data_IF_774854127603
#
_entry.id   IF_774854127603
#
_cell.length_a   1.000
_cell.length_b   1.000
_cell.length_c   1.000
_cell.angle_alpha   90.00
_cell.angle_beta   90.00
_cell.angle_gamma   90.00
#
_symmetry.space_group_name_H-M   'P 1'
#
loop_
_entity.id
_entity.type
_entity.pdbx_description
1 polymer ?
#
# COMPACT_ATOMS: atom_id res chain seq x y z
N UNK A 1 -9.29 -9.28 -5.35
CA UNK A 1 -7.86 -8.85 -6.31
C UNK A 1 -7.49 -7.70 -5.78
N UNK A 2 -5.96 -7.86 -5.08
CA UNK A 2 -5.26 -6.51 -5.03
C UNK A 2 -4.19 -5.81 -6.18
N UNK A 3 -3.98 -4.93 -6.17
CA UNK A 3 -3.43 -3.99 -7.12
C UNK A 3 -2.27 -4.90 -7.86
N UNK A 4 -1.75 -5.25 -7.51
CA UNK A 4 -0.70 -6.06 -8.47
C UNK A 4 -1.29 -7.27 -8.96
N UNK A 5 -1.78 -7.90 -8.46
CA UNK A 5 -2.64 -9.03 -9.40
C UNK A 5 -3.38 -8.10 -10.60
N UNK A 6 -4.25 -6.96 -10.09
CA UNK A 6 -4.95 -6.50 -11.43
C UNK A 6 -3.86 -5.88 -12.66
N UNK A 7 -2.84 -5.42 -12.07
CA UNK A 7 -1.49 -5.14 -13.21
C UNK A 7 -1.23 -6.51 -13.88
N UNK A 8 -0.94 -7.48 -13.12
CA UNK A 8 -0.74 -8.80 -13.63
C UNK A 8 -1.94 -9.38 -14.68
N UNK A 9 -3.12 -9.46 -14.39
CA UNK A 9 -4.23 -9.77 -14.64
C UNK A 9 -4.60 -9.34 -16.39
N UNK A 10 -3.93 -8.15 -16.32
CA UNK A 10 -4.24 -7.04 -17.78
C UNK A 10 -2.91 -6.67 -18.50
N UNK A 11 -1.72 -6.81 -18.07
CA UNK A 11 -0.37 -6.38 -18.73
C UNK A 11 -0.63 -7.26 -20.41
N UNK A 12 -0.33 -6.34 -21.01
CA UNK A 12 -0.44 -6.63 -22.63
C UNK A 12 -1.92 -6.63 -23.28
N UNK A 13 -2.68 -7.13 -22.94
CA UNK A 13 -4.20 -7.02 -23.22
C UNK A 13 -4.77 -5.70 -23.52
N UNK A 14 -5.56 -5.97 -24.63
CA UNK A 14 -6.46 -4.73 -25.07
C UNK A 14 -8.25 -5.53 -24.21
N UNK A 15 -8.74 -3.89 -23.77
CA UNK A 15 -9.85 -4.62 -22.92
C UNK A 15 -10.52 -3.05 -23.32
N UNK A 16 -11.95 -4.29 -22.88
CA UNK A 16 -13.61 -2.97 -23.60
C UNK A 16 -14.45 -3.97 -22.60
N UNK A 17 -14.96 -3.09 -21.65
CA UNK A 17 -15.54 -3.57 -19.83
C UNK A 17 -16.50 -3.14 -20.71
N UNK A 18 -17.19 -1.97 -21.05
CA UNK A 18 -18.42 -1.10 -21.19
C UNK A 18 -19.27 -1.81 -22.19
N UNK A 19 -18.50 -2.61 -23.30
CA UNK A 19 -19.19 -2.90 -24.58
C UNK A 19 -19.81 -1.62 -25.06
N UNK A 20 -18.81 -0.31 -25.23
CA UNK A 20 -19.32 0.42 -26.16
C UNK A 20 -18.76 0.26 -27.61
N UNK A 21 -19.54 -0.63 -27.55
CA UNK A 21 -20.41 -0.52 -29.22
C UNK A 21 -19.78 0.20 -30.54
N UNK A 22 -18.78 0.75 -30.66
CA UNK A 22 -18.35 1.87 -32.43
C UNK A 22 -16.70 1.15 -32.12
N UNK A 23 -16.24 0.86 -33.52
CA UNK A 23 -15.22 1.03 -33.39
C UNK A 23 -13.83 2.02 -32.72
N UNK A 24 -14.77 3.50 -32.15
CA UNK A 24 -13.91 4.73 -31.82
C UNK A 24 -13.85 3.88 -30.64
N UNK A 25 -14.65 4.10 -29.90
CA UNK A 25 -14.62 3.24 -28.03
C UNK A 25 -14.22 2.54 -27.09
N UNK A 26 -13.47 1.30 -27.73
CA UNK A 26 -13.39 0.63 -27.58
C UNK A 26 -11.33 0.80 -26.84
N UNK A 27 -11.29 0.20 -25.83
CA UNK A 27 -9.72 -0.19 -25.51
C UNK A 27 -9.16 1.48 -25.05
N UNK A 28 -10.12 1.64 -24.28
CA UNK A 28 -9.82 3.52 -23.70
C UNK A 28 -9.11 3.22 -22.31
N UNK A 29 -8.45 4.68 -21.98
CA UNK A 29 -7.96 4.81 -20.44
C UNK A 29 -9.14 4.34 -19.56
N UNK A 30 -10.22 4.73 -19.69
CA UNK A 30 -11.21 4.62 -18.96
C UNK A 30 -11.91 3.31 -18.70
N UNK A 31 -11.45 2.41 -19.83
CA UNK A 31 -11.95 0.75 -19.78
C UNK A 31 -10.97 -0.26 -18.25
N UNK A 32 -10.00 0.50 -18.41
CA UNK A 32 -8.51 0.15 -17.10
C UNK A 32 -10.01 0.76 -15.76
N UNK A 33 -9.87 1.76 -16.14
CA UNK A 33 -10.63 2.60 -14.23
C UNK A 33 -11.72 1.63 -14.08
N UNK A 34 -13.02 1.13 -14.92
CA UNK A 34 -14.16 0.20 -15.30
C UNK A 34 -13.45 -1.43 -14.49
N UNK A 35 -12.35 -1.38 -15.06
CA UNK A 35 -12.15 -2.93 -14.79
C UNK A 35 -11.09 -2.86 -12.99
N UNK A 36 -10.62 -1.70 -12.71
CA UNK A 36 -10.11 -1.07 -11.61
C UNK A 36 -10.97 -1.30 -10.37
N UNK A 37 -11.73 -0.86 -10.95
CA UNK A 37 -13.50 -0.16 -9.43
C UNK A 37 -13.79 -1.64 -9.55
N UNK A 38 -13.89 -2.60 -10.34
CA UNK A 38 -14.82 -3.75 -10.42
C UNK A 38 -14.18 -4.95 -9.39
N UNK A 39 -12.61 -5.11 -10.20
CA UNK A 39 -11.88 -6.08 -9.82
C UNK A 39 -11.73 -5.47 -8.42
N UNK A 40 -10.99 -4.71 -7.70
CA UNK A 40 -10.69 -4.33 -6.57
C UNK A 40 -11.92 -3.64 -5.96
N UNK A 41 -12.46 -3.19 -5.63
CA UNK A 41 -13.35 -2.51 -4.97
C UNK A 41 -14.85 -3.73 -5.30
N UNK A 42 -15.27 -4.19 -6.16
CA UNK A 42 -16.48 -4.74 -6.20
C UNK A 42 -17.37 -3.72 -6.78
N UNK A 43 -17.57 -2.44 -7.48
CA UNK A 43 -18.28 -1.99 -8.23
C UNK A 43 -18.62 -2.07 -9.57
N UNK A 44 -19.81 -2.83 -10.05
CA UNK A 44 -20.50 -3.01 -11.26
C UNK A 44 -19.90 -2.21 -12.16
N UNK A 45 -19.63 -2.82 -13.12
CA UNK A 45 -19.14 -1.76 -14.18
C UNK A 45 -20.14 -0.94 -15.00
N UNK A 46 -21.61 -1.18 -15.18
CA UNK A 46 -22.96 -0.96 -15.32
C UNK A 46 -23.19 0.52 -14.89
N UNK A 47 -22.81 0.26 -13.28
CA UNK A 47 -22.80 1.78 -12.76
C UNK A 47 -21.96 2.71 -13.08
N UNK A 48 -21.06 2.69 -13.52
CA UNK A 48 -20.09 3.42 -14.24
C UNK A 48 -20.48 4.03 -15.71
N UNK A 49 -21.80 3.50 -16.28
CA UNK A 49 -22.13 3.60 -17.66
C UNK A 49 -22.68 4.97 -17.55
N UNK A 50 -22.25 5.62 -19.07
CA UNK A 50 -22.16 7.09 -19.01
C UNK A 50 -21.17 8.31 -18.04
N UNK A 51 -20.03 7.26 -17.65
CA UNK A 51 -19.35 8.73 -17.00
C UNK A 51 -18.58 9.28 -17.72
N UNK A 52 -18.67 9.10 -18.95
CA UNK A 52 -17.99 10.34 -19.45
C UNK A 52 -16.62 9.68 -20.15
N UNK A 53 -15.83 10.98 -20.60
CA UNK A 53 -14.34 11.47 -20.75
C UNK A 53 -13.29 10.78 -19.36
N UNK A 54 -12.24 11.08 -18.97
CA UNK A 54 -11.31 10.66 -18.20
C UNK A 54 -11.71 11.69 -17.46
N UNK A 55 -11.41 13.20 -17.76
CA UNK A 55 -11.24 14.16 -17.55
C UNK A 55 -12.74 14.55 -16.45
N UNK A 56 -13.76 14.12 -16.76
CA UNK A 56 -15.26 13.69 -16.12
C UNK A 56 -14.54 12.86 -14.95
N UNK A 57 -14.59 12.43 -14.24
CA UNK A 57 -14.40 11.53 -13.67
C UNK A 57 -13.62 12.02 -12.20
N UNK A 58 -12.90 13.43 -12.95
CA UNK A 58 -12.48 14.30 -11.73
C UNK A 58 -13.10 15.42 -11.52
N UNK A 59 -13.62 16.14 -12.87
CA UNK A 59 -14.54 17.38 -12.66
C UNK A 59 -16.04 17.54 -12.07
N UNK A 60 -16.25 16.13 -11.92
CA UNK A 60 -17.58 15.74 -12.14
C UNK A 60 -17.74 14.68 -10.99
N UNK A 61 -16.74 14.42 -10.23
CA UNK A 61 -16.73 13.38 -9.45
C UNK A 61 -17.62 13.03 -8.11
N UNK A 62 -18.43 14.07 -7.53
CA UNK A 62 -19.48 14.17 -6.88
C UNK A 62 -20.67 13.91 -7.51
N UNK A 63 -20.56 13.58 -8.72
CA UNK A 63 -22.05 13.31 -9.34
C UNK A 63 -21.61 11.28 -9.47
N UNK A 64 -20.37 11.17 -9.30
CA UNK A 64 -20.02 9.59 -9.83
C UNK A 64 -20.61 8.97 -8.94
N UNK A 65 -21.90 8.54 -8.21
CA UNK A 65 -21.80 7.88 -6.85
C UNK A 65 -21.83 6.16 -6.37
N UNK A 66 -21.10 6.03 -7.70
CA UNK A 66 -20.66 4.33 -7.96
C UNK A 66 -18.99 5.09 -7.69
N UNK A 67 -18.19 5.69 -7.70
CA UNK A 67 -17.04 6.12 -6.64
C UNK A 67 -16.81 6.57 -5.42
N UNK A 68 -18.11 7.80 -5.45
CA UNK A 68 -17.98 9.06 -3.97
C UNK A 68 -17.72 7.60 -2.76
N UNK A 69 -18.33 6.41 -2.82
CA UNK A 69 -18.35 5.77 -1.55
C UNK A 69 -16.12 5.25 -1.24
N UNK A 70 -15.86 5.13 -2.26
CA UNK A 70 -14.75 4.08 -2.41
C UNK A 70 -13.00 5.45 -2.50
N UNK A 71 -13.74 6.60 -3.09
CA UNK A 71 -12.66 7.33 -3.46
C UNK A 71 -12.32 8.84 -2.85
N UNK A 72 -11.69 9.42 -3.15
CA UNK A 72 -11.40 10.47 -1.88
C UNK A 72 -11.26 11.41 -3.11
N UNK A 73 -11.99 13.00 -3.82
CA UNK A 73 -10.88 14.00 -5.18
C UNK A 73 -9.91 14.05 -4.19
N UNK A 74 -8.43 14.58 -4.57
CA UNK A 74 -7.27 15.44 -4.19
C UNK A 74 -6.87 16.34 -5.20
N UNK A 75 -6.57 17.30 -5.10
CA UNK A 75 -6.27 18.50 -6.17
C UNK A 75 -4.95 18.04 -6.30
N UNK A 76 -4.17 18.37 -7.55
CA UNK A 76 -2.50 18.25 -7.64
C UNK A 76 -2.32 19.39 -7.00
N UNK A 77 -1.25 19.14 -6.38
CA UNK A 77 0.08 20.84 -6.11
C UNK A 77 1.21 20.19 -7.24
N UNK A 78 1.84 21.26 -6.74
CA UNK A 78 3.29 20.90 -7.20
C UNK A 78 4.06 19.76 -6.44
N UNK A 79 4.97 19.32 -6.46
CA UNK A 79 5.44 18.11 -5.34
C UNK A 79 4.84 17.12 -5.00
N UNK A 80 3.44 17.33 -5.30
CA UNK A 80 2.61 15.90 -4.70
C UNK A 80 3.09 14.98 -5.62
N UNK A 81 2.78 13.85 -4.53
CA UNK A 81 3.57 12.23 -5.40
C UNK A 81 2.14 11.18 -5.84
N UNK A 82 1.81 10.68 -6.61
CA UNK A 82 0.72 9.65 -6.19
C UNK A 82 1.01 8.09 -5.72
N UNK A 83 -0.09 7.56 -4.88
CA UNK A 83 -0.11 6.78 -4.41
C UNK A 83 -0.22 5.78 -5.13
N UNK A 84 0.22 3.72 -4.86
CA UNK A 84 0.03 2.81 -5.41
C UNK A 84 -1.79 2.90 -5.11
N UNK A 85 -2.41 2.33 -6.32
CA UNK A 85 -4.02 2.77 -6.73
C UNK A 85 -4.56 3.62 -6.73
N UNK A 86 -3.89 5.17 -6.65
CA UNK A 86 -4.46 6.13 -6.85
C UNK A 86 -4.77 6.23 -8.41
N UNK A 87 -5.97 6.95 -8.99
CA UNK A 87 -6.27 7.17 -9.92
C UNK A 87 -5.88 8.13 -10.36
N UNK A 88 -5.04 8.79 -11.53
CA UNK A 88 -4.25 9.48 -11.74
C UNK A 88 -4.94 10.37 -13.05
N UNK A 89 -5.70 11.95 -12.82
CA UNK A 89 -6.11 12.50 -13.67
C UNK A 89 -5.68 13.78 -14.48
N UNK A 90 -5.42 13.42 -15.82
CA UNK A 90 -5.04 14.62 -16.39
C UNK A 90 -5.82 15.25 -17.13
N UNK A 91 -5.86 16.71 -17.27
CA UNK A 91 -7.07 17.32 -17.66
C UNK A 91 -7.12 17.01 -19.20
N UNK A 92 -8.19 17.93 -19.67
CA UNK A 92 -8.93 17.56 -20.98
C UNK A 92 -7.93 18.37 -21.60
N UNK A 93 -6.96 19.18 -21.73
CA UNK A 93 -5.76 19.98 -22.69
C UNK A 93 -4.91 18.38 -22.75
N UNK A 94 -4.69 17.58 -22.15
CA UNK A 94 -3.62 16.68 -22.58
C UNK A 94 -3.56 16.22 -23.62
N UNK A 95 -4.49 16.32 -24.53
CA UNK A 95 -4.83 15.46 -25.74
C UNK A 95 -5.30 16.29 -26.73
N UNK A 96 -5.04 16.23 -28.02
CA UNK A 96 -6.22 16.87 -29.07
C UNK A 96 -7.82 16.24 -29.12
N UNK A 97 -7.66 15.62 -28.52
CA UNK A 97 -9.44 15.05 -28.66
C UNK A 97 -10.45 15.78 -27.49
N UNK A 98 -9.54 16.30 -26.75
CA UNK A 98 -10.05 16.88 -25.22
C UNK A 98 -10.66 16.23 -24.66
N UNK A 99 -10.52 14.93 -24.55
CA UNK A 99 -11.01 13.50 -23.82
C UNK A 99 -10.23 13.44 -22.24
N UNK A 100 -9.20 13.97 -21.88
CA UNK A 100 -8.12 13.84 -20.69
C UNK A 100 -7.48 12.36 -20.69
N UNK A 101 -6.84 11.76 -19.73
CA UNK A 101 -6.00 10.90 -20.06
C UNK A 101 -6.89 10.42 -18.25
N UNK A 102 -6.86 8.83 -18.40
CA UNK A 102 -6.66 8.60 -16.92
C UNK A 102 -6.23 7.29 -16.29
N UNK A 103 -5.33 6.82 -15.54
CA UNK A 103 -4.24 6.02 -15.50
C UNK A 103 -4.44 5.44 -13.71
N UNK A 104 -4.26 4.10 -13.32
CA UNK A 104 -3.96 3.91 -12.52
C UNK A 104 -2.57 3.97 -11.88
N UNK A 105 -2.08 4.70 -10.62
CA UNK A 105 -0.67 4.79 -10.31
C UNK A 105 -0.28 2.94 -9.82
N UNK A 106 1.62 2.69 -9.87
CA UNK A 106 1.80 2.33 -9.08
C UNK A 106 2.03 2.29 -8.15
N UNK A 107 2.45 3.58 -7.76
CA UNK A 107 2.80 3.65 -6.61
C UNK A 107 4.51 4.33 -6.38
N UNK A 108 5.36 3.47 -7.75
CA UNK A 108 6.45 4.08 -8.34
C UNK A 108 6.29 5.50 -8.49
N UNK A 109 7.46 6.67 -8.11
CA UNK A 109 7.53 7.80 -8.41
C UNK A 109 8.92 8.48 -7.96
N UNK A 110 9.42 9.44 -8.67
CA UNK A 110 10.47 10.65 -7.96
C UNK A 110 10.03 11.92 -8.14
N UNK A 111 10.85 13.35 -7.99
CA UNK A 111 10.43 14.41 -8.08
C UNK A 111 9.91 14.84 -9.81
N UNK A 112 10.56 14.14 -11.04
CA UNK A 112 10.31 14.45 -12.01
C UNK A 112 8.96 13.10 -12.88
N UNK A 113 9.09 12.25 -12.60
CA UNK A 113 8.22 11.40 -12.86
C UNK A 113 7.91 10.53 -12.26
N UNK A 114 6.99 9.66 -12.64
CA UNK A 114 5.85 8.59 -11.80
C UNK A 114 5.47 7.24 -12.78
N UNK A 115 5.48 6.27 -12.15
CA UNK A 115 4.95 5.26 -13.33
C UNK A 115 3.27 4.29 -12.77
N UNK A 116 2.50 4.88 -13.93
CA UNK A 116 1.24 4.52 -13.86
C UNK A 116 0.62 3.14 -14.85
N UNK A 117 -0.06 2.59 -14.94
CA UNK A 117 -0.67 1.42 -15.25
C UNK A 117 -2.16 1.93 -16.55
N UNK A 118 -1.69 1.77 -17.55
CA UNK A 118 -2.77 2.47 -18.58
C UNK A 118 -3.34 1.92 -19.65
N UNK A 119 -3.82 2.53 -20.40
CA UNK A 119 -4.75 1.88 -21.82
C UNK A 119 -4.91 2.99 -22.23
N UNK A 120 -4.69 2.92 -23.84
CA UNK A 120 -4.27 3.85 -24.68
C UNK A 120 -3.35 5.20 -24.75
N UNK A 121 -2.07 4.79 -24.28
CA UNK A 121 -1.17 5.44 -23.66
C UNK A 121 0.07 5.34 -24.22
N UNK A 122 0.45 5.64 -25.02
CA UNK A 122 0.25 6.59 -25.98
C UNK A 122 -0.56 5.92 -27.02
N UNK A 123 -1.64 6.48 -27.99
CA UNK A 123 -2.51 6.60 -28.34
C UNK A 123 -2.26 4.91 -29.43
N UNK A 124 -3.46 3.47 -29.07
CA UNK A 124 -3.24 2.51 -29.60
C UNK A 124 -2.75 1.39 -28.79
N UNK A 125 -2.74 2.05 -27.49
CA UNK A 125 -1.20 1.21 -26.83
C UNK A 125 -2.25 0.27 -26.05
N UNK A 126 -1.92 -1.26 -25.71
CA UNK A 126 -2.41 -2.08 -25.10
C UNK A 126 -2.17 -1.71 -23.01
N UNK A 127 -3.30 -2.16 -22.64
CA UNK A 127 -2.71 -2.01 -20.91
C UNK A 127 -1.51 -2.32 -20.61
N UNK A 128 -0.37 -1.31 -19.84
CA UNK A 128 0.76 -1.59 -19.85
C UNK A 128 0.92 -0.24 -19.03
N UNK A 129 3.02 -0.75 -18.09
CA UNK A 129 3.02 0.62 -17.43
C UNK A 129 3.76 1.72 -18.69
N UNK A 130 3.68 2.67 -17.52
CA UNK A 130 4.11 4.22 -18.40
C UNK A 130 4.38 5.00 -17.03
N UNK A 131 6.06 5.43 -17.97
CA UNK A 131 6.44 6.43 -16.73
C UNK A 131 5.72 8.00 -17.67
N UNK A 132 5.39 8.46 -16.93
CA UNK A 132 4.47 9.90 -16.87
C UNK A 132 5.80 10.93 -16.05
N UNK A 133 5.27 12.28 -16.70
CA UNK A 133 5.76 13.42 -15.93
C UNK A 133 4.56 13.98 -15.15
N UNK A 134 5.07 14.80 -14.29
CA UNK A 134 3.54 15.68 -13.90
C UNK A 134 2.87 16.56 -14.87
N UNK A 135 3.34 16.87 -16.26
CA UNK A 135 2.45 17.82 -16.82
C UNK A 135 0.82 17.38 -16.95
N UNK A 136 0.51 18.30 -16.94
CA UNK A 136 -1.18 18.56 -16.94
C UNK A 136 -1.92 17.90 -16.00
N UNK A 137 -0.88 16.83 -15.11
CA UNK A 137 -1.69 15.91 -13.96
C UNK A 137 -2.94 17.06 -12.83
N UNK A 138 -4.27 17.33 -13.00
CA UNK A 138 -5.00 17.82 -12.51
C UNK A 138 -5.72 17.18 -11.30
N UNK A 139 -5.38 15.97 -10.47
CA UNK A 139 -4.97 15.56 -9.68
C UNK A 139 -5.55 14.08 -9.57
N UNK A 140 -5.67 13.58 -8.35
CA UNK A 140 -6.03 11.94 -7.47
C UNK A 140 -7.45 12.04 -7.39
N UNK A 141 -7.95 10.55 -7.89
CA UNK A 141 -8.66 10.07 -6.74
C UNK A 141 -8.65 8.98 -6.26
N UNK A 142 -8.35 9.10 -5.36
CA UNK A 142 -7.53 8.15 -3.91
C UNK A 142 -8.28 7.44 -3.50
N UNK A 143 -7.76 6.19 -3.13
CA UNK A 143 -8.65 5.17 -2.09
C UNK A 143 -9.42 5.64 -1.24
N UNK A 144 -10.23 5.10 -0.46
CA UNK A 144 -10.16 5.12 0.79
C UNK A 144 -9.75 3.83 1.50
N UNK A 145 -10.02 2.85 1.14
CA UNK A 145 -9.71 1.78 1.83
C UNK A 145 -8.21 1.18 0.76
N UNK A 146 -6.91 1.29 1.69
CA UNK A 146 -5.91 0.89 0.80
C UNK A 146 -5.82 -0.35 1.13
N UNK A 147 -6.57 -0.88 2.42
CA UNK A 147 -6.39 -2.59 2.58
C UNK A 147 -7.01 -3.58 1.65
N UNK A 148 -7.94 -3.10 0.59
CA UNK A 148 -8.49 -3.44 -0.62
C UNK A 148 -7.35 -3.21 -2.04
N UNK A 149 -6.67 -2.11 -2.10
CA UNK A 149 -6.24 -2.21 -3.23
C UNK A 149 -4.73 -2.51 -2.68
N UNK A 150 -3.81 -2.68 -1.79
CA UNK A 150 -2.57 -3.43 -1.81
C UNK A 150 -2.96 -4.88 -1.17
N UNK A 151 -3.99 -5.11 -0.71
CA UNK A 151 -3.45 -6.97 0.27
C UNK A 151 -3.24 -6.86 1.72
N UNK A 152 -3.44 -5.40 2.01
CA UNK A 152 -2.90 -5.22 3.44
C UNK A 152 -4.76 -5.30 3.73
N UNK A 153 -4.48 -6.73 4.50
CA UNK A 153 -5.70 -7.12 5.46
C UNK A 153 -5.85 -5.97 6.34
N UNK A 154 -7.59 -5.71 6.46
CA UNK A 154 -8.23 -4.76 7.63
C UNK A 154 -7.17 -5.22 9.08
N UNK A 155 -6.25 -4.60 9.31
CA UNK A 155 -5.98 -4.86 11.03
C UNK A 155 -6.98 -5.02 11.67
N UNK A 156 -7.78 -5.85 11.20
CA UNK A 156 -8.62 -6.41 12.74
C UNK A 156 -8.02 -7.37 13.79
N UNK A 157 -7.67 -7.47 14.86
CA UNK A 157 -6.99 -7.63 15.99
C UNK A 157 -8.34 -9.08 16.00
N UNK A 158 -7.32 -10.34 16.44
CA UNK A 158 -8.02 -11.64 17.32
C UNK A 158 -8.25 -10.76 18.34
N UNK A 159 -8.10 -9.76 19.39
CA UNK A 159 -8.42 -9.48 20.58
C UNK A 159 -7.23 -10.32 21.57
N UNK A 160 -6.34 -11.46 21.45
CA UNK A 160 -5.15 -11.97 21.69
C UNK A 160 -3.62 -10.62 21.21
N UNK A 161 -2.12 -11.24 22.18
CA UNK A 161 -1.39 -11.11 21.96
C UNK A 161 -0.89 -12.24 21.11
N UNK A 162 -0.21 -12.33 19.80
CA UNK A 162 0.41 -13.69 19.63
C UNK A 162 1.48 -14.52 20.86
N UNK A 163 1.63 -15.86 20.66
CA UNK A 163 2.39 -16.50 21.01
C UNK A 163 3.61 -16.44 20.51
N UNK A 164 4.86 -15.59 20.44
CA UNK A 164 5.75 -15.68 19.48
C UNK A 164 6.13 -17.25 19.34
N UNK A 165 7.12 -17.31 18.32
CA UNK A 165 7.96 -18.79 17.95
C UNK A 165 9.37 -18.48 17.42
N UNK A 166 9.76 -19.30 17.95
CA UNK A 166 11.33 -19.17 17.78
C UNK A 166 11.59 -19.36 16.07
N UNK A 167 12.86 -18.35 16.00
CA UNK A 167 13.13 -17.96 14.49
C UNK A 167 14.73 -18.35 14.94
N UNK A 168 14.99 -19.26 13.75
CA UNK A 168 16.42 -19.17 13.57
C UNK A 168 17.30 -19.19 12.61
N UNK A 169 18.30 -17.98 12.06
CA UNK A 169 18.98 -17.71 11.05
C UNK A 169 19.71 -18.87 10.58
N UNK A 170 20.03 -18.94 9.43
CA UNK A 170 20.60 -19.85 8.12
C UNK A 170 22.17 -19.63 8.93
N UNK A 171 22.74 -19.74 7.71
CA UNK A 171 24.09 -20.07 7.81
C UNK A 171 25.14 -18.39 7.12
N UNK A 172 24.34 -18.01 6.77
CA UNK A 172 24.54 -16.59 6.23
C UNK A 172 23.93 -15.42 6.95
N UNK A 173 24.56 -14.18 7.03
CA UNK A 173 24.01 -13.00 7.75
C UNK A 173 22.23 -12.82 7.01
N UNK A 174 21.39 -12.39 7.73
CA UNK A 174 20.29 -11.94 7.53
C UNK A 174 19.82 -11.20 7.63
N UNK A 175 19.60 -9.75 6.45
CA UNK A 175 19.25 -8.43 6.44
C UNK A 175 17.60 -8.16 7.57
N UNK A 176 17.98 -7.34 8.07
CA UNK A 176 16.85 -6.95 8.31
C UNK A 176 16.35 -5.35 7.88
N UNK A 177 15.01 -5.46 7.34
CA UNK A 177 14.38 -4.27 6.69
C UNK A 177 13.53 -3.44 7.58
N UNK A 178 13.43 -2.30 6.89
CA UNK A 178 11.98 -1.32 7.93
C UNK A 178 10.88 -1.53 7.70
N UNK A 179 10.59 -2.05 6.32
CA UNK A 179 8.96 -2.59 5.82
C UNK A 179 9.26 -3.54 5.09
N UNK A 180 7.93 -4.16 4.84
CA UNK A 180 7.72 -5.64 4.27
C UNK A 180 8.08 -5.20 2.34
N UNK A 181 8.60 -4.49 2.41
CA UNK A 181 9.09 -4.32 0.50
C UNK A 181 10.29 -4.95 0.47
N UNK A 182 11.46 -5.30 1.74
CA UNK A 182 12.88 -6.05 1.86
C UNK A 182 13.60 -5.21 0.95
N UNK A 183 13.64 -3.49 1.40
CA UNK A 183 14.22 -2.64 0.62
C UNK A 183 15.04 -2.08 1.46
N UNK A 184 14.57 -1.25 3.03
CA UNK A 184 15.32 -0.34 3.54
C UNK A 184 16.03 -0.79 4.55
N UNK A 185 17.42 -1.93 4.39
CA UNK A 185 18.44 -2.18 5.90
C UNK A 185 18.36 -1.14 6.87
N UNK A 186 18.02 -1.92 8.27
CA UNK A 186 17.63 -1.00 9.13
C UNK A 186 18.67 -1.64 10.54
N UNK A 187 19.48 -3.10 10.04
CA UNK A 187 20.20 -4.41 10.96
C UNK A 187 20.20 -5.73 10.48
N UNK A 188 20.90 -6.12 11.13
CA UNK A 188 20.93 -8.02 10.51
C UNK A 188 20.89 -8.64 11.76
N UNK A 189 20.84 -9.65 11.77
CA UNK A 189 20.92 -11.06 12.18
C UNK A 189 22.05 -12.17 11.56
N UNK A 190 23.39 -12.37 12.68
CA UNK A 190 24.52 -12.80 12.72
C UNK A 190 24.09 -14.62 11.40
N UNK A 191 24.74 -15.46 11.22
CA UNK A 191 24.81 -16.74 11.15
C UNK A 191 24.50 -17.52 12.25
N UNK A 192 23.06 -18.34 12.15
CA UNK A 192 22.90 -18.90 13.61
C UNK A 192 22.07 -18.24 14.83
N UNK A 193 22.07 -17.10 14.44
CA UNK A 193 21.56 -16.32 15.51
C UNK A 193 20.04 -16.54 15.72
N UNK A 194 19.19 -16.07 16.82
CA UNK A 194 17.78 -16.78 17.40
C UNK A 194 17.35 -15.00 17.70
N UNK A 195 16.13 -15.68 17.24
CA UNK A 195 15.23 -14.19 17.33
C UNK A 195 13.99 -14.83 17.51
N UNK A 196 13.00 -14.28 18.10
CA UNK A 196 11.33 -14.25 17.61
C UNK A 196 10.16 -13.83 16.80
N UNK A 197 9.93 -15.13 16.25
CA UNK A 197 8.69 -14.58 15.10
C UNK A 197 7.38 -13.81 15.89
N UNK A 198 6.82 -12.66 15.24
CA UNK A 198 5.89 -12.45 16.06
C UNK A 198 4.42 -12.13 15.18
N UNK A 199 4.41 -12.08 13.48
CA UNK A 199 3.53 -11.85 12.21
C UNK A 199 4.69 -12.32 11.62
N UNK A 200 3.69 -12.54 10.49
CA UNK A 200 3.98 -12.50 8.67
C UNK A 200 3.22 -11.38 7.66
N UNK A 201 4.06 -10.51 7.27
CA UNK A 201 3.49 -9.49 6.37
C UNK A 201 3.69 -9.96 4.58
N UNK A 202 2.72 -10.16 4.07
CA UNK A 202 3.02 -11.01 2.48
C UNK A 202 4.17 -11.89 2.63
N UNK A 203 5.45 -12.07 2.29
CA UNK A 203 6.66 -13.23 1.90
C UNK A 203 7.47 -12.93 3.45
N UNK A 204 7.30 -11.93 3.60
CA UNK A 204 8.38 -11.08 5.00
C UNK A 204 8.09 -11.82 6.57
N UNK A 205 8.50 -11.58 7.27
CA UNK A 205 8.52 -11.96 8.62
C UNK A 205 8.86 -11.16 9.47
N UNK A 206 8.18 -10.70 10.37
CA UNK A 206 8.35 -9.87 11.51
C UNK A 206 9.00 -10.32 12.75
N UNK A 207 10.28 -10.27 13.33
CA UNK A 207 11.38 -10.80 14.19
C UNK A 207 11.93 -9.41 14.93
N UNK A 208 12.01 -10.06 16.26
CA UNK A 208 12.52 -9.33 17.30
C UNK A 208 13.80 -10.27 17.60
N UNK A 209 14.55 -9.47 17.77
CA UNK A 209 15.97 -10.15 18.59
C UNK A 209 16.68 -8.89 19.68
N UNK A 210 17.63 -9.31 20.07
CA UNK A 210 18.45 -8.60 21.32
C UNK A 210 19.64 -8.20 20.47
N UNK A 211 19.45 -6.63 20.96
CA UNK A 211 20.68 -5.56 20.15
C UNK A 211 21.96 -5.93 21.51
N UNK A 212 22.98 -6.59 20.26
CA UNK A 212 24.45 -6.93 21.23
C UNK A 212 24.87 -5.94 21.86
N UNK A 213 25.54 -6.65 22.90
CA UNK A 213 26.23 -6.10 24.34
C UNK A 213 25.24 -5.13 25.16
N UNK A 214 23.68 -5.08 24.63
CA UNK A 214 23.10 -4.37 25.73
C UNK A 214 21.49 -5.60 25.69
N UNK A 215 20.79 -4.75 26.82
CA UNK A 215 19.24 -5.77 27.15
C UNK A 215 18.26 -5.11 26.74
N UNK A 216 18.46 -4.64 25.26
CA UNK A 216 17.46 -3.58 24.09
C UNK A 216 17.02 -4.64 23.05
N UNK A 217 16.01 -4.47 22.90
CA UNK A 217 15.84 -5.21 21.43
C UNK A 217 15.36 -4.13 20.24
N UNK A 218 15.61 -5.05 19.17
CA UNK A 218 15.38 -4.61 17.55
C UNK A 218 14.29 -5.10 16.75
N UNK A 219 12.97 -4.46 16.34
CA UNK A 219 12.16 -5.62 15.77
C UNK A 219 12.25 -4.81 14.18
N UNK A 220 12.30 -5.81 12.94
CA UNK A 220 11.93 -5.27 11.54
C UNK A 220 11.65 -6.64 11.08
N UNK A 221 11.51 -6.78 9.61
CA UNK A 221 10.75 -7.73 8.50
C UNK A 221 12.57 -8.60 8.41
N UNK A 222 12.46 -9.87 7.76
CA UNK A 222 13.45 -10.65 7.40
C UNK A 222 12.48 -11.86 6.42
N UNK A 223 13.42 -11.86 5.08
CA UNK A 223 13.05 -12.92 4.46
C UNK A 223 12.86 -14.17 4.48
N UNK A 224 14.23 -14.60 5.28
CA UNK A 224 14.35 -16.30 5.29
C UNK A 224 12.91 -16.35 6.58
N UNK A 225 12.67 -17.61 6.38
CA UNK A 225 11.57 -17.97 7.26
C UNK A 225 11.96 -18.64 9.17
N UNK A 226 13.43 -19.00 8.59
CA UNK A 226 14.00 -19.09 10.20
C UNK A 226 13.57 -20.53 11.25
N UNK A 227 12.87 -21.30 10.09
CA UNK A 227 12.14 -22.79 10.32
C UNK A 227 10.74 -22.52 11.00
N UNK A 228 10.48 -21.44 10.73
CA UNK A 228 8.89 -20.93 11.28
C UNK A 228 8.13 -21.63 9.93
N UNK A 229 7.39 -22.52 10.35
CA UNK A 229 6.50 -23.28 9.68
C UNK A 229 5.06 -22.39 8.98
N UNK A 230 4.33 -21.65 10.74
CA UNK A 230 3.31 -21.00 10.46
C UNK A 230 3.49 -20.15 11.76
N UNK A 231 3.51 -18.54 10.78
CA UNK A 231 3.79 -17.10 11.77
C UNK A 231 2.52 -17.05 12.29
N UNK A 232 2.48 -16.29 13.31
CA UNK A 232 1.71 -16.13 14.38
C UNK A 232 0.46 -15.43 13.50
N UNK A 233 -0.82 -15.58 13.66
CA UNK A 233 -1.51 -14.88 13.04
C UNK A 233 -2.26 -13.95 14.01
N UNK A 234 -2.20 -14.28 15.40
CA UNK A 234 -3.03 -13.10 16.70
C UNK A 234 -2.16 -11.81 16.42
N UNK A 235 -3.46 -10.72 17.08
CA UNK A 235 -3.11 -9.60 17.54
C UNK A 235 -4.18 -8.59 17.99
N UNK A 236 -3.63 -8.17 19.32
CA UNK A 236 -4.30 -7.20 19.69
C UNK A 236 -4.86 -6.17 18.84
N UNK A 237 -6.31 -5.07 18.78
CA UNK A 237 -6.32 -4.39 18.01
C UNK A 237 -5.74 -3.16 18.59
N UNK A 238 -5.02 -2.24 18.42
CA UNK A 238 -4.38 -1.16 19.23
C UNK A 238 -4.87 0.31 18.32
N UNK A 239 -5.12 1.46 18.69
CA UNK A 239 -5.37 2.57 18.86
C UNK A 239 -4.77 3.57 19.16
N UNK A 240 -4.19 4.57 18.36
CA UNK A 240 -3.34 5.52 19.15
C UNK A 240 -3.56 6.74 19.51
N UNK A 241 -3.59 7.16 20.08
CA UNK A 241 -4.29 8.79 21.13
C UNK A 241 -4.68 9.48 19.75
N UNK A 242 -4.65 10.94 20.73
CA UNK A 242 -5.17 12.18 19.99
C UNK A 242 -4.14 12.94 19.61
N UNK A 243 -2.92 12.50 19.42
CA UNK A 243 -1.74 12.96 18.39
C UNK A 243 -0.68 12.08 18.24
N UNK A 244 -0.26 12.08 17.10
CA UNK A 244 1.07 11.36 16.01
C UNK A 244 2.06 10.51 17.19
N UNK A 245 2.60 9.25 16.98
CA UNK A 245 3.23 8.92 17.62
C UNK A 245 4.49 7.90 17.01
N UNK A 246 5.56 8.32 17.33
CA UNK A 246 6.77 7.96 16.70
C UNK A 246 6.59 6.60 16.93
N UNK A 247 7.28 6.02 15.64
CA UNK A 247 7.67 4.41 15.74
C UNK A 247 9.15 4.39 15.94
N UNK A 248 9.42 3.77 16.71
CA UNK A 248 10.86 3.13 16.92
C UNK A 248 11.58 1.68 16.39
N UNK A 249 12.23 1.75 15.56
CA UNK A 249 12.69 -0.47 15.37
C UNK A 249 13.41 -0.84 16.70
N UNK A 250 13.79 -0.03 17.62
CA UNK A 250 14.63 -0.48 18.78
C UNK A 250 13.67 0.37 19.99
N UNK A 251 14.08 -0.66 21.08
CA UNK A 251 13.47 -0.46 22.64
C UNK A 251 14.60 0.86 23.27
N UNK A 252 15.49 1.17 22.22
CA UNK A 252 16.44 2.02 22.96
C UNK A 252 16.05 3.38 22.53
N UNK A 253 14.83 3.55 21.51
CA UNK A 253 14.57 4.56 20.75
C UNK A 253 15.32 5.47 20.06
N UNK A 254 16.63 4.84 19.74
CA UNK A 254 17.89 5.17 18.70
C UNK A 254 17.42 5.28 17.50
N UNK A 255 16.50 4.40 16.73
CA UNK A 255 16.06 4.63 15.05
C UNK A 255 14.95 4.54 15.27
N UNK A 256 14.72 6.15 14.81
CA UNK A 256 12.86 6.20 14.19
C UNK A 256 12.78 5.43 12.71
N UNK A 257 11.15 4.73 12.61
CA UNK A 257 11.33 4.27 11.27
C UNK A 257 10.21 4.35 10.98
N UNK A 258 9.00 5.22 11.57
CA UNK A 258 7.90 5.92 10.72
C UNK A 258 7.12 6.50 12.26
N UNK A 259 5.82 6.71 12.20
CA UNK A 259 4.22 7.60 12.84
C UNK A 259 3.21 6.26 13.10
N UNK A 260 2.50 6.45 13.66
CA UNK A 260 0.74 6.85 13.92
C UNK A 260 0.64 7.81 13.80
N UNK A 261 -0.59 7.83 12.89
CA UNK A 261 -1.17 9.46 13.01
C UNK A 261 -2.07 9.22 14.40
N UNK A 262 -2.67 10.38 14.43
CA UNK A 262 -4.06 10.89 15.63
C UNK A 262 -4.98 9.54 14.96
N UNK A 263 -5.36 8.76 16.42
CA UNK A 263 -6.40 8.23 16.10
C UNK A 263 -6.70 6.68 15.21
N UNK A 264 -5.33 6.53 14.88
CA UNK A 264 -4.74 5.79 14.16
C UNK A 264 -4.98 4.05 14.58
N UNK A 265 -5.55 2.82 13.94
CA UNK A 265 -5.63 2.00 14.77
C UNK A 265 -4.78 0.75 13.80
N UNK A 266 -4.06 0.17 14.36
CA UNK A 266 -3.10 -0.90 13.73
C UNK A 266 -3.10 -2.08 14.46
N UNK A 267 -2.29 -3.37 14.48
CA UNK A 267 -2.29 -4.35 15.22
C UNK A 267 -0.94 -4.06 16.69
N UNK A 268 -1.69 -4.25 17.63
CA UNK A 268 -0.35 -4.77 18.47
C UNK A 268 0.37 -6.00 18.38
N UNK A 269 1.45 -6.78 18.59
CA UNK A 269 1.90 -7.91 18.59
C UNK A 269 2.14 -8.12 20.00
N UNK A 270 2.89 -7.37 20.63
CA UNK A 270 2.81 -7.64 21.96
C UNK A 270 3.65 -6.51 22.96
N UNK A 271 4.61 -6.89 24.31
CA UNK A 271 4.94 -5.62 24.98
C UNK A 271 6.58 -6.58 24.77
N UNK A 272 7.49 -5.34 24.75
CA UNK A 272 8.86 -5.88 24.70
C UNK A 272 9.53 -4.38 25.64
N UNK A 273 10.30 -4.58 26.22
CA UNK A 273 11.13 -3.86 27.23
C UNK A 273 10.16 -2.97 27.48
N UNK A 274 9.03 -2.89 27.98
CA UNK A 274 8.42 -1.70 28.23
C UNK A 274 7.46 -1.24 26.96
N UNK A 275 7.60 -1.38 25.68
CA UNK A 275 7.22 -1.13 24.74
C UNK A 275 6.44 -1.45 24.27
N UNK A 276 5.29 -1.21 23.12
CA UNK A 276 4.62 -2.17 22.30
C UNK A 276 4.83 -2.02 20.63
N UNK A 277 5.09 -3.45 20.42
CA UNK A 277 5.41 -3.66 19.27
C UNK A 277 4.02 -3.32 18.57
N UNK A 278 3.94 -2.77 17.17
CA UNK A 278 3.20 -2.55 16.42
C UNK A 278 3.47 -3.15 15.15
N UNK A 279 2.50 -3.58 14.50
CA UNK A 279 2.26 -4.05 12.72
C UNK A 279 1.23 -2.59 12.22
N UNK A 280 1.70 -2.38 11.49
CA UNK A 280 0.69 -0.99 11.10
C UNK A 280 0.85 -0.96 9.26
N UNK A 281 0.07 -0.14 8.67
CA UNK A 281 0.04 -0.06 6.95
C UNK A 281 0.89 1.66 7.05
N UNK A 282 1.67 1.72 5.99
CA UNK A 282 2.27 2.47 5.99
C UNK A 282 2.45 3.11 4.17
N UNK A 283 0.99 3.37 3.66
CA UNK A 283 1.29 4.13 2.33
C UNK A 283 0.86 2.24 2.00
N UNK A 284 2.20 1.69 0.52
CA UNK A 284 1.55 0.59 -0.29
C UNK A 284 2.33 -0.46 0.34
N UNK A 285 2.96 -0.33 1.78
CA UNK A 285 3.59 -1.35 2.79
C UNK A 285 2.78 -1.55 4.36
N UNK A 286 3.35 -2.37 4.88
CA UNK A 286 3.41 -2.67 6.66
C UNK A 286 4.80 -2.43 6.86
N UNK A 287 4.82 -1.63 8.02
CA UNK A 287 6.06 -1.11 8.92
C UNK A 287 5.72 -1.59 10.39
N UNK A 288 6.67 -2.03 11.50
CA UNK A 288 6.41 -2.81 12.51
C UNK A 288 7.47 -1.75 13.47
N UNK A 289 7.57 -1.96 14.45
CA UNK A 289 8.22 -1.56 15.52
C UNK A 289 7.57 -1.13 16.89
N UNK A 290 8.48 -0.47 17.85
CA UNK A 290 7.87 0.12 19.17
C UNK A 290 7.27 1.37 19.04
N UNK A 291 6.25 1.64 19.71
CA UNK A 291 5.67 2.80 20.27
C UNK A 291 5.23 2.92 22.17
N UNK A 292 5.62 3.99 22.48
CA UNK A 292 5.73 3.87 24.02
C UNK A 292 3.81 3.96 24.85
N UNK A 293 3.29 4.58 24.24
CA UNK A 293 1.92 4.48 24.49
C UNK A 293 1.16 3.16 23.82
N UNK A 294 0.15 2.91 25.18
CA UNK A 294 -0.37 1.91 25.48
C UNK A 294 -1.72 1.02 24.32
N UNK A 295 -1.91 3.21 23.61
CA UNK A 295 -2.86 3.06 22.74
C UNK A 295 -4.33 2.72 23.51
N UNK A 296 -5.38 1.83 22.75
CA UNK A 296 -6.46 0.82 23.26
C UNK A 296 -6.40 -0.39 23.77
N UNK A 297 -5.06 -0.83 23.87
CA UNK A 297 -4.92 -1.81 24.64
C UNK A 297 -4.24 -1.93 25.97
N UNK A 298 -4.04 -0.85 26.62
CA UNK A 298 -3.65 -0.50 28.17
C UNK A 298 -5.38 -0.01 28.60
#
# INVERSE_FOLDING_TARGET
MYLKEFFASLGGKYIDVDGAGSKTNKNQCVDVIKAYCNRVFGVSVSSMNGYGDAWQYYDNFNLKSALTPHFTRVAYKSGMRPRAGDMVVWERSVNSSSAGHIAVASGESDAKTFVSFDQNWPSGRPCGFVTHSYNKVKGFLRPKDYGKVLGLTELRGTGSFPTPVNWKNGKTKETVFKDNSLAEEIGSLSPYESALCYSKSGSSYVVVYKLNGTSKHKAGFVEYAGGVAKAPPESKTYKNGSTPETVFADTAKKLKVGSLEARETCYCLGKTDGMYLVLYNAGSKQKCGFVEYGGSVD
#
